data_IF_891353505556
#
_entry.id   IF_891353505556
#
_cell.length_a   1.000
_cell.length_b   1.000
_cell.length_c   1.000
_cell.angle_alpha   90.00
_cell.angle_beta   90.00
_cell.angle_gamma   90.00
#
_symmetry.space_group_name_H-M   'P 1'
#
loop_
_entity.id
_entity.type
_entity.pdbx_description
1 polymer ?
#
# COMPACT_ATOMS: atom_id res chain seq x y z
N UNK A 1 3.37 -34.66 -1.74
CA UNK A 1 3.26 -33.37 -0.25
C UNK A 1 3.01 -31.91 -0.45
N UNK A 2 2.27 -31.17 0.23
CA UNK A 2 1.48 -29.72 -0.82
C UNK A 2 2.55 -29.30 -0.24
N UNK A 3 3.82 -28.72 -1.37
CA UNK A 3 4.77 -27.77 -1.09
C UNK A 3 4.02 -26.54 -0.40
N UNK A 4 4.53 -26.21 1.15
CA UNK A 4 4.14 -24.58 1.66
C UNK A 4 4.32 -23.99 0.56
N UNK A 5 3.68 -22.95 0.08
CA UNK A 5 4.12 -21.40 -0.77
C UNK A 5 4.78 -20.72 0.47
N UNK A 6 6.04 -20.38 0.56
CA UNK A 6 6.70 -19.72 0.85
C UNK A 6 6.27 -18.07 0.80
N UNK A 7 6.00 -17.49 1.82
CA UNK A 7 6.12 -15.95 1.76
C UNK A 7 6.79 -15.41 1.36
N UNK A 8 6.81 -14.11 1.14
CA UNK A 8 8.04 -12.91 0.82
C UNK A 8 9.53 -13.06 1.95
N UNK A 9 8.77 -12.94 3.31
CA UNK A 9 9.37 -13.58 4.52
C UNK A 9 9.99 -14.62 4.45
N UNK A 10 10.01 -15.83 3.59
CA UNK A 10 10.57 -16.84 3.92
C UNK A 10 12.22 -16.79 2.96
N UNK A 11 11.92 -15.86 2.36
CA UNK A 11 13.31 -15.40 0.98
C UNK A 11 13.65 -14.40 1.98
N UNK A 12 13.75 -13.54 2.81
CA UNK A 12 13.92 -12.06 3.00
C UNK A 12 15.01 -12.69 4.69
N UNK A 13 14.21 -14.06 4.93
CA UNK A 13 15.34 -14.33 6.03
C UNK A 13 15.38 -16.14 6.51
N UNK A 14 15.71 -16.67 5.86
CA UNK A 14 15.82 -18.42 5.74
C UNK A 14 16.29 -18.70 7.59
N UNK A 15 17.16 -18.00 7.84
CA UNK A 15 17.76 -18.42 9.55
C UNK A 15 16.68 -18.07 10.53
N UNK A 16 15.60 -17.04 10.30
CA UNK A 16 14.65 -16.47 11.38
C UNK A 16 14.07 -17.66 11.48
N UNK A 17 13.85 -18.74 11.21
CA UNK A 17 12.25 -19.91 11.24
C UNK A 17 13.11 -20.69 12.81
N UNK A 18 14.70 -20.66 12.93
CA UNK A 18 14.96 -21.15 14.18
C UNK A 18 15.53 -20.27 15.45
N UNK A 19 15.81 -18.60 15.09
CA UNK A 19 16.07 -18.02 16.22
C UNK A 19 15.10 -17.69 17.25
N UNK A 20 14.59 -18.16 18.27
CA UNK A 20 14.12 -17.19 19.13
C UNK A 20 13.86 -16.15 19.07
N UNK A 21 12.29 -15.39 18.51
CA UNK A 21 12.49 -14.22 18.52
C UNK A 21 12.98 -13.40 19.97
N UNK A 22 13.91 -12.63 19.75
CA UNK A 22 14.60 -12.22 21.08
C UNK A 22 13.56 -10.81 20.84
N UNK A 23 12.26 -10.90 21.76
CA UNK A 23 11.40 -9.57 22.14
C UNK A 23 12.20 -8.71 22.55
N UNK A 24 12.83 -7.90 21.48
CA UNK A 24 13.30 -6.40 22.09
C UNK A 24 12.09 -5.93 23.07
N UNK A 25 12.74 -5.47 23.39
CA UNK A 25 11.74 -4.54 25.11
C UNK A 25 11.49 -3.55 24.38
N UNK A 26 10.03 -3.52 23.76
CA UNK A 26 9.89 -2.13 23.37
C UNK A 26 9.48 -1.19 24.41
N UNK A 27 10.35 -0.07 24.24
CA UNK A 27 10.48 1.21 25.03
C UNK A 27 9.21 1.94 24.35
N UNK A 28 8.46 2.40 25.42
CA UNK A 28 7.33 3.05 25.36
C UNK A 28 7.94 4.21 25.41
N UNK A 29 7.58 5.63 24.63
CA UNK A 29 8.80 6.96 24.95
C UNK A 29 7.20 7.98 24.77
N UNK A 30 7.14 9.44 25.82
CA UNK A 30 5.73 9.92 25.35
C UNK A 30 6.85 10.85 24.45
N UNK A 31 6.04 11.34 23.44
CA UNK A 31 6.67 12.24 22.57
C UNK A 31 5.60 13.35 21.85
N UNK A 32 5.88 14.28 22.32
CA UNK A 32 5.30 15.62 21.96
C UNK A 32 4.76 15.59 20.21
N UNK A 33 3.16 15.21 20.06
CA UNK A 33 2.79 15.55 18.96
C UNK A 33 3.36 16.49 17.29
N UNK A 34 3.67 17.58 17.81
CA UNK A 34 4.34 18.55 17.21
C UNK A 34 5.55 18.24 16.89
N UNK A 35 6.62 17.31 17.53
CA UNK A 35 7.87 16.88 16.78
C UNK A 35 7.55 15.40 15.80
N UNK A 36 6.68 14.63 15.93
CA UNK A 36 6.83 13.56 14.85
C UNK A 36 6.16 14.49 13.24
N UNK A 37 7.22 14.12 12.94
CA UNK A 37 7.10 14.27 11.39
C UNK A 37 6.25 12.73 10.62
N UNK A 38 4.97 13.31 10.08
CA UNK A 38 5.12 12.42 8.95
C UNK A 38 6.10 11.58 7.74
N UNK A 39 5.82 10.27 7.51
CA UNK A 39 6.53 10.27 6.62
C UNK A 39 6.27 10.26 5.29
N UNK A 40 7.28 10.70 4.60
CA UNK A 40 6.40 11.24 2.66
C UNK A 40 6.70 10.04 1.98
N UNK A 41 7.27 8.95 2.31
CA UNK A 41 7.03 7.48 1.62
C UNK A 41 5.72 7.26 1.89
N UNK A 42 5.34 7.36 3.26
CA UNK A 42 3.55 6.74 3.50
C UNK A 42 2.71 7.37 1.98
N UNK A 43 2.29 6.11 1.17
CA UNK A 43 1.49 6.55 0.06
C UNK A 43 -0.06 6.07 0.11
N UNK A 44 -0.08 5.36 1.63
CA UNK A 44 -1.69 5.20 1.97
C UNK A 44 -2.48 5.73 2.01
N UNK A 45 -3.95 6.06 1.50
CA UNK A 45 -4.71 7.48 1.83
C UNK A 45 -4.90 7.26 3.50
N UNK A 46 -5.06 8.31 3.93
CA UNK A 46 -5.63 8.56 5.21
C UNK A 46 -6.76 9.58 5.20
N UNK A 47 -7.86 8.70 5.28
CA UNK A 47 -9.27 8.50 6.09
C UNK A 47 -9.79 8.61 7.22
N UNK A 48 -11.16 9.04 7.58
CA UNK A 48 -11.84 9.03 8.50
C UNK A 48 -10.98 9.59 9.65
N UNK A 49 -10.10 11.09 9.84
CA UNK A 49 -9.58 11.83 10.40
C UNK A 49 -10.38 12.22 11.51
N UNK A 50 -11.33 12.73 11.27
CA UNK A 50 -12.28 13.43 11.75
C UNK A 50 -13.01 12.66 12.61
N UNK A 51 -13.70 11.28 12.51
CA UNK A 51 -13.81 10.67 13.26
C UNK A 51 -12.98 9.85 14.25
N UNK A 52 -12.14 9.53 13.89
CA UNK A 52 -10.99 9.72 14.84
C UNK A 52 -10.05 10.47 15.84
N UNK A 53 -10.29 12.02 15.30
CA UNK A 53 -10.44 12.90 16.55
C UNK A 53 -11.50 12.78 17.02
N UNK A 54 -12.82 12.56 16.95
CA UNK A 54 -14.02 12.95 17.96
C UNK A 54 -13.76 11.62 18.72
N UNK A 55 -13.24 10.43 18.25
CA UNK A 55 -13.04 9.10 19.34
C UNK A 55 -11.96 9.37 20.09
N UNK A 56 -10.67 10.39 19.63
CA UNK A 56 -9.69 10.40 20.70
C UNK A 56 -10.40 11.57 21.84
N UNK A 57 -11.25 12.30 21.84
CA UNK A 57 -11.78 13.02 22.69
C UNK A 57 -12.71 12.46 23.54
N UNK A 58 -12.95 11.44 23.35
CA UNK A 58 -13.58 10.33 24.52
C UNK A 58 -13.01 9.33 24.87
N UNK A 59 -11.88 8.91 24.79
CA UNK A 59 -10.73 7.74 25.01
C UNK A 59 -9.65 8.15 25.25
N UNK A 60 -8.82 8.26 26.26
CA UNK A 60 -7.40 8.64 26.16
C UNK A 60 -6.60 7.44 25.82
N UNK A 61 -7.12 6.19 25.83
CA UNK A 61 -6.42 5.21 25.19
C UNK A 61 -5.78 5.36 23.66
N UNK A 62 -4.49 5.34 23.39
CA UNK A 62 -4.18 5.13 22.18
C UNK A 62 -2.70 3.71 21.85
N UNK A 63 -3.23 3.01 20.99
CA UNK A 63 -1.91 2.53 20.64
C UNK A 63 -0.90 3.22 20.24
N UNK A 64 0.47 2.67 20.68
CA UNK A 64 1.72 3.62 20.52
C UNK A 64 2.23 3.37 19.21
N UNK A 65 2.38 4.91 18.62
CA UNK A 65 3.03 5.25 17.19
C UNK A 65 4.43 4.36 16.85
N UNK A 66 4.91 4.37 16.16
CA UNK A 66 6.12 4.02 15.37
C UNK A 66 6.92 4.62 15.03
N UNK A 67 8.14 5.35 15.31
CA UNK A 67 8.73 6.10 15.14
C UNK A 67 9.94 6.28 15.04
N UNK A 68 11.11 6.89 14.20
CA UNK A 68 12.85 6.79 14.45
C UNK A 68 12.49 8.24 14.53
N UNK A 69 13.74 8.29 15.39
CA UNK A 69 14.89 9.60 15.39
C UNK A 69 15.61 10.16 14.41
N UNK A 70 15.49 11.07 13.97
CA UNK A 70 16.50 11.45 13.19
C UNK A 70 17.35 12.54 13.50
N UNK A 71 17.69 12.52 15.03
CA UNK A 71 18.81 13.40 15.59
C UNK A 71 18.73 14.71 15.79
N UNK A 72 17.92 15.21 14.77
CA UNK A 72 17.71 16.94 15.35
C UNK A 72 16.89 17.12 16.48
N UNK A 73 16.14 16.48 17.48
CA UNK A 73 15.23 16.12 18.25
C UNK A 73 13.93 16.18 17.57
N UNK A 74 13.75 15.57 16.13
CA UNK A 74 12.61 15.03 15.85
C UNK A 74 12.21 13.95 15.32
N UNK A 75 11.29 13.43 14.93
CA UNK A 75 10.97 11.91 15.00
C UNK A 75 10.45 11.95 13.52
N UNK A 76 10.91 11.01 12.75
CA UNK A 76 10.02 10.19 11.43
C UNK A 76 8.97 9.12 11.76
N UNK A 77 7.55 9.55 11.19
CA UNK A 77 6.60 8.27 11.56
C UNK A 77 6.13 6.79 10.69
N UNK A 78 6.39 6.14 11.35
CA UNK A 78 6.29 5.14 10.44
C UNK A 78 5.11 4.20 10.32
N UNK A 79 4.56 4.25 11.94
CA UNK A 79 3.25 3.65 11.58
C UNK A 79 2.50 4.59 12.54
N UNK A 80 0.70 4.78 12.36
CA UNK A 80 0.24 5.55 13.50
C UNK A 80 -0.27 7.06 13.09
N UNK A 81 0.11 6.92 11.33
CA UNK A 81 -0.79 7.97 10.03
C UNK A 81 -1.84 8.88 10.97
N UNK A 82 -3.16 8.62 10.56
CA UNK A 82 -4.58 8.59 11.06
C UNK A 82 -4.43 9.15 12.57
N UNK A 83 -4.05 8.34 13.92
CA UNK A 83 -3.25 8.48 15.10
C UNK A 83 -2.59 10.07 15.15
N UNK A 84 -1.51 10.38 14.43
CA UNK A 84 -0.69 11.47 14.41
C UNK A 84 -1.94 12.78 14.29
N UNK A 85 -2.55 12.17 12.58
CA UNK A 85 -3.02 13.38 12.26
C UNK A 85 -4.55 13.81 12.91
N UNK A 86 -5.12 13.09 13.43
CA UNK A 86 -6.45 13.12 14.24
C UNK A 86 -5.62 13.92 15.33
N UNK A 87 -4.42 13.68 16.28
CA UNK A 87 -4.40 14.64 17.39
C UNK A 87 -4.15 16.11 16.96
N UNK A 88 -3.33 15.81 15.67
CA UNK A 88 -3.16 17.12 15.38
C UNK A 88 -4.03 18.07 15.01
N UNK A 89 -5.01 17.47 14.33
CA UNK A 89 -6.29 18.37 14.18
C UNK A 89 -7.21 18.75 15.19
N UNK A 90 -6.78 17.76 16.23
CA UNK A 90 -7.27 18.45 17.89
C UNK A 90 -6.71 19.91 17.97
N UNK A 91 -5.40 19.69 18.15
CA UNK A 91 -4.68 21.00 18.70
C UNK A 91 -5.12 22.21 17.73
N UNK A 92 -5.38 21.66 16.44
CA UNK A 92 -5.45 22.88 15.28
C UNK A 92 -6.66 23.37 15.59
N UNK A 93 -7.98 22.74 16.11
CA UNK A 93 -9.57 22.94 16.74
C UNK A 93 -9.07 23.62 17.90
N UNK A 94 -8.19 23.79 18.98
CA UNK A 94 -7.66 24.25 20.06
C UNK A 94 -8.96 23.59 20.75
N UNK A 95 -9.47 22.46 21.03
CA UNK A 95 -9.69 20.95 21.95
C UNK A 95 -8.63 20.45 22.68
N UNK A 96 -7.19 20.89 22.39
CA UNK A 96 -5.90 20.69 23.65
C UNK A 96 -5.37 21.89 22.87
N UNK A 97 -4.04 22.15 23.70
CA UNK A 97 -2.88 23.10 23.81
C UNK A 97 -1.86 22.22 22.88
N UNK A 98 -1.85 21.11 23.78
CA UNK A 98 -0.55 20.23 23.47
C UNK A 98 -0.99 18.75 23.64
N UNK A 99 0.18 17.61 23.30
CA UNK A 99 -0.51 16.52 23.56
C UNK A 99 1.13 15.49 22.94
N UNK A 100 0.88 15.03 23.97
CA UNK A 100 2.15 13.85 23.83
C UNK A 100 1.80 12.32 23.40
N UNK A 101 2.28 11.71 22.64
CA UNK A 101 1.52 10.37 22.08
C UNK A 101 2.60 9.33 22.88
N UNK A 102 2.08 8.56 22.97
CA UNK A 102 2.76 6.68 23.43
C UNK A 102 3.23 6.88 21.92
N UNK A 103 5.05 6.14 22.11
CA UNK A 103 5.77 5.86 20.97
C UNK A 103 6.52 5.17 20.88
N UNK A 104 7.03 4.05 20.31
CA UNK A 104 7.71 2.88 20.15
C UNK A 104 8.82 3.53 19.22
N UNK A 105 9.90 3.97 19.94
CA UNK A 105 11.17 4.68 19.33
C UNK A 105 11.89 3.48 18.09
N UNK A 106 11.53 3.36 17.19
CA UNK A 106 12.50 2.07 16.31
C UNK A 106 14.12 2.26 16.36
N UNK A 107 14.79 1.73 15.90
CA UNK A 107 16.70 1.76 15.76
C UNK A 107 16.24 2.47 13.77
N UNK A 108 17.33 3.10 13.97
CA UNK A 108 17.79 3.07 12.38
C UNK A 108 17.54 2.02 11.24
N UNK A 109 16.46 2.26 10.17
CA UNK A 109 16.27 0.80 9.27
C UNK A 109 18.43 0.84 8.89
N UNK A 110 18.60 -0.42 8.55
CA UNK A 110 20.23 -0.66 8.08
C UNK A 110 19.36 -1.55 6.97
N UNK A 111 20.39 -1.84 5.82
CA UNK A 111 20.58 -2.81 4.85
C UNK A 111 20.19 -4.21 5.37
N UNK A 112 19.72 -4.99 4.71
CA UNK A 112 19.37 -6.31 4.41
C UNK A 112 19.59 -7.39 3.90
N UNK A 113 20.78 -8.36 3.50
CA UNK A 113 20.66 -9.22 2.06
C UNK A 113 20.59 -7.88 1.11
N UNK A 114 19.97 -7.86 -0.06
CA UNK A 114 19.67 -7.58 -1.29
C UNK A 114 19.31 -6.24 -0.82
N UNK A 115 18.80 -5.77 0.42
CA UNK A 115 17.74 -4.81 0.46
C UNK A 115 18.63 -3.59 0.86
N UNK A 116 18.48 -2.49 0.49
CA UNK A 116 18.81 -1.18 0.86
C UNK A 116 18.01 -0.63 2.55
N UNK A 117 18.72 0.22 3.47
CA UNK A 117 17.73 0.66 4.44
C UNK A 117 16.74 1.37 4.00
N UNK A 118 16.51 2.20 2.63
CA UNK A 118 15.05 2.46 2.76
C UNK A 118 14.19 1.79 2.05
N UNK A 119 14.17 0.08 1.21
CA UNK A 119 13.79 -0.64 0.73
C UNK A 119 13.58 -1.52 2.29
N UNK A 120 14.14 -1.57 3.65
CA UNK A 120 14.01 -2.28 4.66
C UNK A 120 12.62 -1.44 5.19
N UNK A 121 12.64 -0.14 4.83
CA UNK A 121 12.28 1.45 5.83
C UNK A 121 10.09 0.86 5.04
N UNK A 122 10.46 0.82 3.65
CA UNK A 122 9.70 0.77 3.16
C UNK A 122 9.17 -0.27 3.17
N UNK A 123 9.81 -1.92 3.29
CA UNK A 123 8.85 -2.72 4.15
C UNK A 123 7.87 -3.02 4.97
N UNK A 124 8.72 -2.13 6.17
CA UNK A 124 7.72 -1.97 7.53
C UNK A 124 7.02 -1.01 7.03
N UNK A 125 6.76 0.14 6.65
CA UNK A 125 5.55 0.68 5.98
C UNK A 125 4.46 -0.12 6.02
N UNK A 126 4.51 -1.02 5.01
CA UNK A 126 3.73 -1.52 3.83
C UNK A 126 3.21 -2.86 4.98
N UNK A 127 4.27 -3.21 5.69
CA UNK A 127 3.82 -4.22 6.52
C UNK A 127 2.43 -3.60 7.63
N UNK A 128 2.79 -2.40 8.57
CA UNK A 128 2.04 -1.69 9.52
C UNK A 128 0.53 -1.61 8.94
N UNK A 129 0.50 -1.96 7.49
CA UNK A 129 -0.57 -1.26 6.88
C UNK A 129 -1.34 -2.76 6.22
N UNK A 130 -0.81 -3.56 6.91
CA UNK A 130 -1.21 -4.83 6.18
C UNK A 130 -2.88 -5.57 6.29
N UNK A 131 -2.84 -5.12 7.99
CA UNK A 131 -3.95 -5.30 8.33
C UNK A 131 -5.44 -4.16 8.06
N UNK A 132 -5.29 -3.02 7.24
CA UNK A 132 -5.56 -2.02 6.89
C UNK A 132 -6.93 -2.54 6.17
N UNK A 133 -7.93 -1.97 5.53
CA UNK A 133 -9.05 -2.01 4.58
C UNK A 133 -7.89 -1.26 3.58
N UNK A 134 -7.58 -1.98 2.46
CA UNK A 134 -6.98 -0.67 1.70
C UNK A 134 -7.67 -0.74 -0.06
N UNK A 135 -7.52 0.54 -0.14
CA UNK A 135 -8.65 1.00 -1.30
C UNK A 135 -7.86 0.33 -2.76
N UNK A 136 -8.07 0.33 -4.36
CA UNK A 136 -7.36 -0.20 -5.20
C UNK A 136 -6.10 0.64 -5.49
N UNK A 137 -5.99 1.94 -5.57
CA UNK A 137 -5.10 2.81 -5.32
C UNK A 137 -3.81 2.50 -4.58
N UNK A 138 -4.21 2.39 -3.07
CA UNK A 138 -3.32 1.74 -2.16
C UNK A 138 -2.75 0.60 -2.63
N UNK A 139 -3.95 -0.27 -3.10
CA UNK A 139 -2.90 -1.84 -3.73
C UNK A 139 -2.04 -1.58 -5.13
N UNK A 140 -2.51 -0.49 -5.80
CA UNK A 140 -1.77 -0.49 -7.21
C UNK A 140 -0.21 0.55 -6.35
N UNK A 141 -0.50 1.64 -5.70
CA UNK A 141 0.68 2.02 -4.79
C UNK A 141 1.88 0.95 -4.56
N UNK A 142 1.33 -0.17 -3.44
CA UNK A 142 1.71 -1.27 -2.65
C UNK A 142 2.65 -1.92 -4.14
N UNK A 143 2.15 -2.56 -5.48
CA UNK A 143 2.40 -3.01 -6.08
C UNK A 143 3.84 -2.47 -6.83
N UNK A 144 3.92 -1.04 -7.06
CA UNK A 144 5.30 -0.46 -7.43
C UNK A 144 5.61 -0.35 -6.40
N UNK A 145 5.45 0.01 -4.84
CA UNK A 145 6.25 0.29 -4.28
C UNK A 145 7.07 -1.56 -3.80
N UNK A 146 6.60 -2.46 -3.75
CA UNK A 146 6.80 -3.82 -4.04
C UNK A 146 7.76 -4.25 -4.74
N UNK A 147 7.74 -4.02 -6.02
CA UNK A 147 8.23 -4.61 -7.58
C UNK A 147 10.11 -4.69 -7.54
N UNK A 148 10.29 -3.49 -7.36
CA UNK A 148 11.86 -3.16 -6.93
C UNK A 148 12.36 -4.10 -6.05
N UNK A 149 11.51 -4.12 -4.57
CA UNK A 149 12.27 -4.85 -3.46
C UNK A 149 12.06 -6.19 -4.17
N UNK A 150 10.75 -6.82 -4.64
CA UNK A 150 10.86 -8.35 -5.07
C UNK A 150 11.89 -8.29 -6.53
N UNK A 151 12.11 -7.87 -7.23
CA UNK A 151 12.94 -8.18 -7.84
C UNK A 151 14.59 -7.87 -7.32
N UNK A 152 15.13 -7.45 -6.26
CA UNK A 152 15.99 -7.41 -5.40
C UNK A 152 16.02 -8.94 -5.11
N UNK A 153 15.25 -9.21 -3.91
CA UNK A 153 15.18 -10.53 -3.55
C UNK A 153 15.00 -11.91 -4.02
N UNK A 154 14.21 -11.53 -5.45
CA UNK A 154 14.58 -12.49 -6.66
C UNK A 154 15.73 -13.22 -6.90
N UNK A 155 16.31 -12.58 -7.37
CA UNK A 155 17.34 -12.16 -7.92
C UNK A 155 18.56 -13.16 -6.71
N UNK A 156 18.81 -12.31 -5.77
CA UNK A 156 19.98 -13.29 -4.42
C UNK A 156 19.11 -14.35 -3.88
N UNK A 157 17.56 -15.00 -4.07
CA UNK A 157 17.25 -16.00 -4.23
C UNK A 157 17.66 -17.16 -5.45
N UNK A 158 17.57 -16.30 -6.73
CA UNK A 158 18.09 -17.00 -7.82
C UNK A 158 19.71 -17.27 -8.03
N UNK A 159 20.39 -16.55 -7.12
CA UNK A 159 21.70 -16.50 -6.92
C UNK A 159 21.96 -17.91 -6.13
N UNK A 160 21.04 -18.11 -5.18
CA UNK A 160 21.58 -19.31 -4.20
C UNK A 160 20.85 -20.30 -4.63
N UNK A 161 19.62 -20.91 -6.16
CA UNK A 161 19.37 -21.87 -6.51
C UNK A 161 17.62 -21.94 -5.32
N UNK A 162 17.37 -21.04 -4.58
CA UNK A 162 16.48 -21.50 -3.92
C UNK A 162 15.12 -21.28 -4.73
N UNK A 163 14.88 -20.61 -6.00
CA UNK A 163 14.10 -20.48 -6.92
C UNK A 163 13.83 -21.59 -8.02
N UNK A 164 14.67 -22.82 -7.85
CA UNK A 164 14.95 -24.17 -8.97
C UNK A 164 13.91 -24.69 -8.51
N UNK A 165 12.87 -25.55 -9.54
CA UNK A 165 11.99 -26.91 -9.03
C UNK A 165 13.17 -27.84 -9.37
N UNK A 166 12.08 -29.06 -9.31
CA UNK A 166 12.95 -30.26 -9.02
C UNK A 166 13.68 -30.38 -10.79
N UNK A 167 13.43 -29.75 -11.98
CA UNK A 167 14.09 -29.80 -13.13
C UNK A 167 15.45 -29.39 -13.50
N UNK A 168 15.40 -28.34 -12.14
CA UNK A 168 16.33 -27.22 -12.03
C UNK A 168 15.97 -25.99 -12.55
N UNK A 169 14.83 -25.94 -13.18
CA UNK A 169 14.23 -24.56 -14.03
C UNK A 169 13.67 -23.67 -12.94
N UNK A 170 14.58 -22.47 -12.95
CA UNK A 170 14.03 -21.31 -11.76
C UNK A 170 12.75 -20.49 -12.28
N UNK A 171 11.62 -20.68 -11.14
CA UNK A 171 10.43 -19.73 -11.05
C UNK A 171 10.82 -18.44 -11.70
N UNK A 172 9.57 -17.85 -12.49
CA UNK A 172 9.55 -16.87 -12.97
C UNK A 172 9.30 -15.81 -12.18
N UNK A 173 10.03 -14.85 -12.47
CA UNK A 173 9.48 -13.35 -11.70
C UNK A 173 8.72 -12.97 -11.46
N UNK A 174 7.36 -12.89 -12.73
CA UNK A 174 6.04 -12.47 -12.41
C UNK A 174 5.26 -13.72 -11.74
N UNK A 175 5.94 -14.88 -11.43
CA UNK A 175 4.98 -16.22 -10.66
C UNK A 175 5.49 -16.17 -9.23
N UNK A 176 6.92 -15.45 -9.05
CA UNK A 176 7.14 -15.35 -8.15
C UNK A 176 6.32 -13.87 -7.10
N UNK A 177 6.47 -12.83 -8.01
CA UNK A 177 5.53 -11.90 -7.38
C UNK A 177 4.52 -11.53 -7.47
N UNK A 178 3.92 -12.20 -8.02
CA UNK A 178 2.08 -12.32 -7.85
C UNK A 178 2.01 -13.55 -6.92
N UNK A 179 2.89 -14.42 -6.65
CA UNK A 179 2.01 -15.65 -5.54
C UNK A 179 2.36 -15.71 -4.54
N UNK A 180 4.57 -14.81 -4.12
CA UNK A 180 5.29 -15.34 -2.97
C UNK A 180 5.08 -14.23 -2.82
N UNK A 181 4.90 -12.82 -3.48
CA UNK A 181 4.84 -11.44 -2.79
C UNK A 181 3.89 -10.74 -2.42
N UNK A 182 2.42 -10.89 -2.97
CA UNK A 182 1.49 -9.91 -3.30
C UNK A 182 0.34 -11.12 -2.64
N UNK A 183 0.56 -12.70 -2.92
CA UNK A 183 -0.22 -13.22 -2.75
C UNK A 183 -1.85 -13.27 -3.13
N UNK A 184 -1.71 -13.43 -4.94
CA UNK A 184 -2.70 -12.82 -5.23
C UNK A 184 -2.49 -14.06 -6.60
N UNK A 185 -3.24 -13.78 -7.52
CA UNK A 185 -2.98 -14.70 -9.23
C UNK A 185 -2.25 -13.96 -10.29
N UNK A 186 -1.57 -14.10 -10.92
CA UNK A 186 -1.01 -13.74 -11.79
C UNK A 186 -2.03 -12.61 -13.19
N UNK A 187 -3.28 -13.02 -12.58
CA UNK A 187 -4.35 -12.39 -14.01
C UNK A 187 -5.02 -11.68 -12.58
N UNK A 188 -5.45 -11.58 -11.56
CA UNK A 188 -5.44 -10.65 -10.23
C UNK A 188 -4.40 -9.53 -10.67
N UNK A 189 -3.46 -9.97 -10.56
CA UNK A 189 -2.15 -8.39 -10.89
C UNK A 189 -2.59 -8.22 -12.25
N UNK A 190 -2.61 -8.39 -13.10
CA UNK A 190 -2.90 -8.17 -14.27
C UNK A 190 -3.93 -7.19 -14.80
N UNK A 191 -5.16 -7.25 -14.02
CA UNK A 191 -5.89 -6.91 -13.85
C UNK A 191 -5.75 -5.46 -13.32
N UNK A 192 -5.33 -5.31 -11.88
CA UNK A 192 -5.00 -4.57 -11.05
C UNK A 192 -4.16 -3.32 -11.39
N UNK A 193 -2.86 -4.09 -12.21
CA UNK A 193 -1.81 -3.44 -13.27
C UNK A 193 -2.66 -2.32 -14.27
N UNK A 194 -3.59 -3.65 -14.55
CA UNK A 194 -4.41 -2.48 -15.83
C UNK A 194 -4.98 -0.96 -15.69
N UNK A 195 -5.31 -0.71 -14.49
CA UNK A 195 -5.85 0.00 -13.89
C UNK A 195 -4.97 1.38 -13.98
N UNK A 196 -4.17 1.43 -13.89
CA UNK A 196 -2.75 2.20 -14.04
C UNK A 196 -3.12 3.10 -15.62
N UNK A 197 -3.51 2.37 -16.62
CA UNK A 197 -4.08 3.06 -17.98
C UNK A 197 -5.56 4.15 -17.83
N UNK A 198 -5.55 3.76 -16.46
CA UNK A 198 -7.40 4.67 -16.43
C UNK A 198 -6.54 6.74 -16.59
N UNK A 199 -7.44 7.38 -17.21
CA UNK A 199 -6.94 8.53 -16.85
C UNK A 199 -7.71 9.16 -15.86
N UNK A 200 -7.05 10.68 -15.44
CA UNK A 200 -7.40 10.66 -14.19
C UNK A 200 -8.64 11.19 -13.71
N UNK A 201 -9.82 11.27 -14.74
CA UNK A 201 -10.58 11.22 -14.65
C UNK A 201 -11.60 9.91 -14.43
N UNK A 202 -11.01 9.18 -15.25
CA UNK A 202 -11.74 7.63 -14.84
C UNK A 202 -11.43 6.66 -13.60
N UNK A 203 -10.09 7.70 -13.11
CA UNK A 203 -9.39 7.06 -11.99
C UNK A 203 -10.70 7.86 -10.36
N UNK A 204 -10.84 9.03 -10.69
CA UNK A 204 -11.96 9.73 -9.66
C UNK A 204 -13.10 8.92 -10.05
N UNK A 205 -13.41 8.82 -11.08
CA UNK A 205 -14.54 8.11 -11.31
C UNK A 205 -14.50 6.91 -10.29
N UNK A 206 -13.98 6.59 -10.27
CA UNK A 206 -13.39 4.78 -9.78
C UNK A 206 -13.65 4.87 -8.32
N UNK A 207 -12.75 5.72 -7.83
CA UNK A 207 -12.25 5.87 -6.34
C UNK A 207 -13.91 6.73 -5.68
N UNK A 208 -14.77 7.36 -6.50
CA UNK A 208 -16.15 7.89 -5.71
C UNK A 208 -17.29 6.53 -5.85
N UNK A 209 -16.86 5.43 -6.90
CA UNK A 209 -17.68 4.48 -6.88
C UNK A 209 -18.23 4.69 -8.07
N UNK A 210 -18.08 5.80 -8.96
CA UNK A 210 -19.07 6.30 -9.93
C UNK A 210 -19.08 5.25 -11.11
N UNK A 211 -17.80 4.11 -11.09
CA UNK A 211 -17.83 3.18 -12.14
C UNK A 211 -17.69 2.12 -11.36
N UNK A 212 -18.19 0.78 -11.63
CA UNK A 212 -17.43 -0.69 -10.77
C UNK A 212 -15.87 -0.86 -11.23
N UNK A 213 -15.29 -1.62 -10.66
CA UNK A 213 -14.06 -2.52 -10.83
C UNK A 213 -13.83 -3.20 -12.30
N UNK A 214 -14.93 -4.20 -12.94
CA UNK A 214 -14.96 -4.63 -13.31
C UNK A 214 -14.95 -3.35 -14.91
N UNK A 215 -15.90 -2.50 -15.05
CA UNK A 215 -15.96 -1.44 -15.69
C UNK A 215 -14.60 -0.88 -15.83
N UNK A 216 -14.06 -0.43 -14.69
CA UNK A 216 -12.54 0.42 -14.65
C UNK A 216 -11.52 -0.09 -15.24
N UNK A 217 -11.87 -2.01 -15.09
CA UNK A 217 -10.22 -2.94 -15.46
C UNK A 217 -10.59 -2.90 -17.35
N UNK A 218 -11.97 -2.93 -17.92
CA UNK A 218 -12.37 -2.77 -19.36
C UNK A 218 -12.02 -1.73 -20.09
N UNK A 219 -12.61 -0.30 -19.29
CA UNK A 219 -12.51 1.09 -19.20
C UNK A 219 -10.72 1.36 -20.11
N UNK A 220 -9.75 1.13 -18.98
CA UNK A 220 -8.48 0.83 -19.05
C UNK A 220 -7.73 0.28 -20.37
N UNK A 221 -8.64 -0.12 -21.57
CA UNK A 221 -7.95 -0.75 -22.58
C UNK A 221 -8.40 -0.13 -23.59
N UNK A 222 -9.25 1.01 -23.16
CA UNK A 222 -9.45 1.81 -24.19
C UNK A 222 -8.28 3.68 -24.12
N UNK A 223 -8.31 4.23 -25.46
CA UNK A 223 -7.78 5.44 -24.96
C UNK A 223 -8.25 6.38 -23.91
N UNK A 224 -7.49 7.31 -23.55
CA UNK A 224 -7.60 8.49 -22.42
C UNK A 224 -9.01 9.21 -22.78
N UNK A 225 -9.33 9.76 -24.49
CA UNK A 225 -10.41 10.40 -25.13
C UNK A 225 -11.67 9.74 -24.57
N UNK A 226 -11.67 8.42 -25.07
CA UNK A 226 -12.76 7.40 -24.86
C UNK A 226 -13.27 7.52 -23.81
N UNK A 227 -12.34 7.32 -22.58
CA UNK A 227 -12.42 7.08 -20.75
C UNK A 227 -13.12 8.19 -20.64
N UNK A 228 -12.72 9.20 -21.19
CA UNK A 228 -13.22 10.35 -20.52
C UNK A 228 -14.61 10.91 -20.57
N UNK A 229 -14.81 10.35 -22.56
CA UNK A 229 -16.07 10.34 -22.52
C UNK A 229 -17.24 9.57 -21.91
N UNK A 230 -16.37 8.39 -21.81
CA UNK A 230 -17.49 7.65 -21.31
C UNK A 230 -17.95 7.73 -19.41
N UNK A 231 -16.71 8.23 -19.29
CA UNK A 231 -16.89 9.12 -17.58
C UNK A 231 -17.64 10.05 -17.57
N UNK A 232 -17.54 10.71 -18.23
CA UNK A 232 -18.47 12.44 -18.50
C UNK A 232 -20.13 11.97 -18.80
N UNK A 233 -20.34 11.24 -19.58
CA UNK A 233 -21.58 10.22 -19.86
C UNK A 233 -22.32 9.59 -19.24
N UNK A 234 -21.41 8.76 -17.55
CA UNK A 234 -21.95 8.63 -16.93
C UNK A 234 -22.13 9.40 -15.00
N UNK A 235 -21.40 10.46 -15.20
CA UNK A 235 -21.46 11.54 -14.13
C UNK A 235 -23.06 12.70 -14.70
N UNK A 236 -23.32 12.76 -16.21
CA UNK A 236 -24.49 13.42 -16.82
C UNK A 236 -25.53 12.73 -16.56
N UNK A 237 -25.51 10.90 -15.79
CA UNK A 237 -26.48 10.33 -15.63
C UNK A 237 -27.17 10.35 -17.22
N UNK A 238 -26.06 10.19 -18.00
CA UNK A 238 -27.20 9.61 -19.66
C UNK A 238 -26.91 8.31 -19.24
N UNK A 239 -25.94 7.77 -18.72
CA UNK A 239 -25.59 6.20 -18.92
C UNK A 239 -25.37 5.94 -17.60
N UNK A 240 -25.63 4.42 -16.87
CA UNK A 240 -25.43 3.63 -15.81
C UNK A 240 -23.86 3.27 -15.77
N UNK A 241 -23.19 3.52 -16.13
CA UNK A 241 -21.98 3.35 -15.96
C UNK A 241 -21.55 1.66 -16.00
N UNK A 242 -22.33 0.68 -16.33
CA UNK A 242 -22.27 -0.41 -16.69
C UNK A 242 -21.28 -1.23 -17.77
N UNK A 243 -20.94 -2.23 -17.87
CA UNK A 243 -20.41 -2.98 -18.87
C UNK A 243 -20.67 -3.28 -20.17
N UNK A 244 -21.91 -3.03 -19.86
CA UNK A 244 -23.11 -3.34 -21.19
C UNK A 244 -23.17 -1.34 -21.53
N UNK A 245 -23.09 -0.67 -20.93
CA UNK A 245 -23.39 0.86 -21.58
C UNK A 245 -21.98 1.02 -21.95
N UNK A 246 -20.62 0.54 -21.63
CA UNK A 246 -19.47 0.65 -22.09
C UNK A 246 -19.48 -0.04 -23.39
N UNK A 247 -19.98 -1.29 -23.68
CA UNK A 247 -19.92 -2.29 -25.14
C UNK A 247 -20.83 -1.30 -26.18
N UNK A 248 -21.78 -0.43 -25.20
CA UNK A 248 -21.99 0.12 -26.64
C UNK A 248 -21.66 1.31 -26.92
N UNK A 249 -20.80 2.21 -25.88
CA UNK A 249 -20.06 3.56 -25.97
C UNK A 249 -18.89 2.62 -26.88
N UNK A 250 -18.02 1.77 -27.00
CA UNK A 250 -17.17 1.21 -27.66
C UNK A 250 -17.47 0.75 -29.20
N UNK A 251 -18.91 0.34 -29.41
CA UNK A 251 -18.92 -0.09 -30.95
C UNK A 251 -19.74 1.10 -31.27
N UNK A 252 -20.27 2.38 -30.87
CA UNK A 252 -20.49 3.39 -31.29
C UNK A 252 -19.11 3.89 -31.65
N UNK A 253 -18.08 4.50 -31.04
CA UNK A 253 -16.64 4.80 -31.12
C UNK A 253 -16.58 4.09 -33.08
N UNK A 254 -16.50 2.88 -33.31
CA UNK A 254 -16.18 2.44 -34.39
C UNK A 254 -17.24 2.50 -35.37
N UNK A 255 -18.03 3.26 -35.42
CA UNK A 255 -18.72 3.21 -36.58
C UNK A 255 -18.70 4.84 -37.18
N UNK A 256 -17.92 5.69 -36.75
CA UNK A 256 -17.31 6.87 -36.90
C UNK A 256 -15.85 7.37 -37.76
N UNK A 257 -15.52 5.89 -37.72
CA UNK A 257 -14.15 6.48 -38.25
C UNK A 257 -14.53 5.63 -40.09
#
# INVERSE_FOLDING_TARGET
MKKHKGSMLTYLNPETQSAAIQRSVYHVENIDAEKIIPNEKNFYSVEGIEEMANSLSVSDHMAPLEVIANGDGTYRLISGERRLSATLCRIRRGEIDKAELPCHVLPAFEAKGALSAEQVEMLSIIFANNYRQKTVLDQLNEVKQLEPIARAIYQEAKEKGELADETGANMKFRTFFAEHVLSMSKSALQRLQSLEQLSDDAKVAFEDGAISKSVATELASLDQEEQDTFVASVRAGEISGTLADLEIHRNGSSETE
#
